data_IF_862729709033
#
_entry.id   IF_862729709033
#
_cell.length_a   1.000
_cell.length_b   1.000
_cell.length_c   1.000
_cell.angle_alpha   90.00
_cell.angle_beta   90.00
_cell.angle_gamma   90.00
#
_symmetry.space_group_name_H-M   'P 1'
#
loop_
_entity.id
_entity.type
_entity.pdbx_description
1 polymer ?
#
# COMPACT_ATOMS: atom_id res chain seq x y z
N UNK A 1 11.16 -1.78 -16.96
CA UNK A 1 10.26 -0.61 -17.70
C UNK A 1 9.02 0.31 -16.85
N UNK A 2 7.93 -0.98 -16.39
CA UNK A 2 6.38 -1.05 -15.97
C UNK A 2 6.75 -0.36 -14.58
N UNK A 3 7.57 -1.13 -14.00
CA UNK A 3 7.83 -0.13 -12.22
C UNK A 3 8.33 1.39 -12.30
N UNK A 4 8.95 1.76 -13.34
CA UNK A 4 9.13 3.13 -13.38
C UNK A 4 8.12 3.82 -13.85
N UNK A 5 7.81 3.54 -14.48
CA UNK A 5 6.44 4.11 -14.76
C UNK A 5 5.39 4.20 -13.70
N UNK A 6 5.09 3.44 -13.73
CA UNK A 6 3.79 3.37 -12.25
C UNK A 6 4.53 4.16 -11.55
N UNK A 7 5.52 3.96 -10.51
CA UNK A 7 6.37 5.07 -9.90
C UNK A 7 6.21 6.62 -10.19
N UNK A 8 6.49 7.11 -11.44
CA UNK A 8 5.66 8.25 -12.20
C UNK A 8 4.60 8.30 -11.73
N UNK A 9 3.90 7.93 -12.32
CA UNK A 9 2.43 8.11 -12.20
C UNK A 9 1.73 8.11 -10.53
N UNK A 10 2.32 7.14 -9.84
CA UNK A 10 1.70 6.58 -8.77
C UNK A 10 2.87 6.93 -7.42
N UNK A 11 2.98 8.00 -7.43
CA UNK A 11 4.15 8.40 -5.87
C UNK A 11 3.66 7.53 -5.30
N UNK A 12 4.36 6.74 -4.54
CA UNK A 12 4.22 6.00 -3.00
C UNK A 12 4.29 7.42 -1.67
N UNK A 13 3.46 7.48 -0.76
CA UNK A 13 3.53 8.21 0.20
C UNK A 13 4.85 8.14 0.89
N UNK A 14 5.47 8.99 1.48
CA UNK A 14 6.91 8.75 2.20
C UNK A 14 6.64 8.04 3.03
N UNK A 15 5.47 8.08 4.27
CA UNK A 15 4.89 6.93 4.88
C UNK A 15 4.75 5.64 4.53
N UNK A 16 4.83 5.17 3.72
CA UNK A 16 4.13 3.96 3.14
C UNK A 16 5.83 3.20 2.95
N UNK A 17 5.92 2.31 4.07
CA UNK A 17 7.11 1.36 4.49
C UNK A 17 7.05 0.11 3.90
N UNK A 18 5.63 -0.27 3.46
CA UNK A 18 5.60 -1.91 2.59
C UNK A 18 5.82 -1.86 1.62
N UNK A 19 6.78 -2.92 0.77
CA UNK A 19 6.76 -3.25 -0.31
C UNK A 19 8.03 -2.36 -1.19
N UNK A 20 8.63 -1.65 -0.38
CA UNK A 20 9.81 -0.73 -0.83
C UNK A 20 11.11 -1.73 -0.32
N UNK A 21 11.79 -0.95 -1.14
CA UNK A 21 13.78 -1.61 -0.67
C UNK A 21 14.17 -0.68 -0.06
N UNK A 22 13.87 -0.58 1.73
CA UNK A 22 13.98 0.14 3.04
C UNK A 22 13.66 -0.84 4.03
N UNK A 23 13.92 -0.96 5.63
CA UNK A 23 14.29 -1.56 6.30
C UNK A 23 12.98 -0.85 7.19
N UNK A 24 11.50 -0.82 6.20
CA UNK A 24 10.66 -0.65 6.37
C UNK A 24 10.00 -1.07 7.79
N UNK A 25 9.77 -2.31 8.26
CA UNK A 25 9.51 -2.91 9.28
C UNK A 25 9.98 -2.57 10.47
N UNK A 26 11.23 -2.52 10.66
CA UNK A 26 12.25 -1.93 11.54
C UNK A 26 12.08 -0.34 12.43
N UNK A 27 12.00 0.64 11.18
CA UNK A 27 11.55 1.58 11.19
C UNK A 27 9.84 2.02 11.57
N UNK A 28 8.98 1.10 11.21
CA UNK A 28 7.85 1.51 11.49
C UNK A 28 7.55 1.02 13.32
N UNK A 29 8.09 -0.12 13.49
CA UNK A 29 8.18 -0.43 15.03
C UNK A 29 9.12 0.39 15.70
N UNK A 30 10.16 1.20 15.62
CA UNK A 30 10.57 2.09 16.00
C UNK A 30 10.10 3.33 16.34
N UNK A 31 9.06 3.84 15.45
CA UNK A 31 8.33 4.90 15.28
C UNK A 31 7.46 4.76 16.17
N UNK A 32 6.52 3.58 16.11
CA UNK A 32 5.33 2.66 16.51
C UNK A 32 5.98 2.57 18.50
N UNK A 33 7.37 1.84 18.91
CA UNK A 33 7.95 2.61 20.39
C UNK A 33 7.93 3.71 20.84
N UNK A 34 8.21 4.80 19.73
CA UNK A 34 8.53 6.26 20.19
C UNK A 34 7.27 6.57 20.38
N UNK A 35 6.45 6.32 19.96
CA UNK A 35 4.97 6.82 19.73
C UNK A 35 4.32 6.75 21.25
N UNK A 36 4.47 5.03 21.45
CA UNK A 36 4.27 4.64 22.73
C UNK A 36 4.63 5.52 23.81
N UNK A 37 5.94 5.12 23.91
CA UNK A 37 6.60 6.01 24.97
C UNK A 37 6.52 7.36 25.81
N UNK A 38 6.33 8.22 24.51
CA UNK A 38 6.56 9.95 24.97
C UNK A 38 5.09 9.90 25.79
N UNK A 39 4.16 9.82 25.25
CA UNK A 39 3.05 9.97 25.79
C UNK A 39 2.54 9.05 27.33
N UNK A 40 3.40 8.25 27.75
CA UNK A 40 3.68 7.40 29.00
C UNK A 40 4.62 8.19 29.84
N UNK A 41 5.63 8.88 29.42
CA UNK A 41 6.52 9.48 30.03
C UNK A 41 5.89 10.87 29.87
N UNK A 42 4.94 11.31 29.37
CA UNK A 42 4.03 12.35 29.94
C UNK A 42 2.64 12.70 30.45
N UNK A 43 2.42 11.33 30.96
CA UNK A 43 1.03 10.70 31.78
C UNK A 43 -0.20 11.43 30.65
N UNK A 44 0.30 11.78 29.20
CA UNK A 44 -0.78 11.84 28.32
C UNK A 44 -1.26 10.50 27.96
N UNK A 45 -2.98 10.40 27.72
CA UNK A 45 -3.52 9.29 26.80
C UNK A 45 -3.13 9.52 25.69
N UNK A 46 -3.36 8.32 25.36
CA UNK A 46 -2.80 7.69 23.53
C UNK A 46 -3.30 6.60 23.28
N UNK A 47 -4.15 6.91 21.98
CA UNK A 47 -5.38 5.90 21.36
C UNK A 47 -4.77 5.49 19.95
N UNK A 48 -4.38 3.90 19.81
CA UNK A 48 -3.62 3.54 18.76
C UNK A 48 -4.85 2.58 17.85
N UNK A 49 -5.10 2.68 17.04
CA UNK A 49 -6.25 1.35 16.12
C UNK A 49 -5.12 1.04 15.04
N UNK A 50 -5.59 -0.48 15.19
CA UNK A 50 -4.75 -0.99 14.24
C UNK A 50 -5.82 -1.58 13.03
N UNK A 51 -5.87 -1.27 11.52
CA UNK A 51 -6.80 -1.74 10.86
C UNK A 51 -6.18 -2.64 9.68
N UNK A 52 -6.51 -3.42 9.91
CA UNK A 52 -5.90 -4.64 8.44
C UNK A 52 -7.04 -4.49 6.85
N UNK A 53 -6.58 -5.26 6.11
CA UNK A 53 -7.61 -4.81 5.10
C UNK A 53 -6.52 -6.09 4.00
N UNK A 54 -7.86 -7.02 3.82
CA UNK A 54 -7.41 -8.15 3.40
C UNK A 54 -7.59 -7.97 1.72
N UNK A 55 -6.62 -8.49 0.99
CA UNK A 55 -5.98 -8.18 -0.27
C UNK A 55 -6.81 -8.79 -1.23
N UNK A 56 -7.51 -10.16 -0.98
CA UNK A 56 -8.64 -10.66 -1.74
C UNK A 56 -9.98 -9.88 -1.98
N UNK A 57 -10.26 -8.85 -0.86
CA UNK A 57 -11.32 -8.44 -0.93
C UNK A 57 -11.45 -6.86 -2.16
N UNK A 58 -10.16 -6.85 -2.62
CA UNK A 58 -9.83 -5.33 -3.86
C UNK A 58 -10.08 -6.17 -5.28
N UNK A 59 -11.41 -5.95 -5.50
CA UNK A 59 -12.10 -6.04 -6.87
C UNK A 59 -10.84 -5.84 -7.91
N UNK A 60 -10.84 -6.14 -8.89
CA UNK A 60 -9.97 -5.54 -9.98
C UNK A 60 -10.60 -4.76 -10.63
N UNK A 61 -11.75 -4.00 -10.70
CA UNK A 61 -12.39 -2.99 -10.92
C UNK A 61 -11.79 -1.86 -10.42
N UNK A 62 -11.61 -2.22 -9.21
CA UNK A 62 -10.92 -1.23 -8.10
C UNK A 62 -9.88 -0.39 -8.67
N UNK A 63 -9.05 -1.63 -8.48
CA UNK A 63 -7.77 -0.99 -9.13
C UNK A 63 -7.43 -0.89 -10.62
N UNK A 64 -7.84 -1.12 -11.54
CA UNK A 64 -8.33 -0.79 -12.69
C UNK A 64 -8.72 0.96 -12.86
N UNK A 65 -9.74 1.17 -12.15
CA UNK A 65 -10.46 2.69 -11.42
C UNK A 65 -9.09 3.67 -11.62
N UNK A 66 -8.54 3.04 -10.21
CA UNK A 66 -7.87 3.61 -9.55
C UNK A 66 -6.52 4.12 -10.48
N UNK A 67 -5.92 3.19 -11.86
CA UNK A 67 -4.90 3.59 -12.59
C UNK A 67 -5.25 4.63 -13.20
N UNK A 68 -6.75 4.72 -13.48
CA UNK A 68 -7.02 5.40 -14.56
C UNK A 68 -7.31 6.91 -13.85
N UNK A 69 -7.31 6.80 -12.87
CA UNK A 69 -8.17 8.41 -12.31
C UNK A 69 -6.19 8.46 -12.03
N UNK A 70 -5.37 8.15 -11.72
CA UNK A 70 -3.34 8.42 -12.15
C UNK A 70 -3.15 8.38 -13.45
N UNK A 71 -4.03 8.78 -14.18
CA UNK A 71 -3.36 9.06 -15.06
C UNK A 71 -2.60 7.86 -16.10
N UNK A 72 -2.39 6.53 -15.49
CA UNK A 72 -1.35 5.79 -15.72
C UNK A 72 -1.47 5.11 -17.97
N UNK A 73 -0.74 5.46 -18.15
CA UNK A 73 -0.84 4.90 -19.64
C UNK A 73 -1.44 3.95 -19.92
N UNK A 74 -2.34 3.96 -20.67
CA UNK A 74 -3.41 2.75 -21.32
C UNK A 74 -3.10 1.79 -21.51
N UNK A 75 -1.49 1.66 -22.48
CA UNK A 75 -0.63 0.45 -22.53
C UNK A 75 -0.14 -0.30 -21.17
N UNK A 76 -0.11 0.47 -20.12
CA UNK A 76 0.60 -0.17 -18.57
C UNK A 76 -0.96 -0.58 -18.08
N UNK A 77 -2.18 0.03 -18.41
CA UNK A 77 -3.19 -0.45 -17.71
C UNK A 77 -3.69 -1.72 -18.73
N UNK A 78 -3.71 -1.80 -19.87
CA UNK A 78 -4.07 -2.96 -20.52
C UNK A 78 -3.21 -4.39 -19.93
N UNK A 79 -1.88 -3.98 -19.91
CA UNK A 79 -0.75 -5.06 -19.37
C UNK A 79 -1.52 -5.21 -18.23
N UNK A 80 -1.72 -4.63 -17.18
CA UNK A 80 -1.96 -4.81 -15.79
C UNK A 80 -3.33 -5.38 -15.73
N UNK A 81 -4.24 -5.04 -16.35
CA UNK A 81 -5.67 -5.31 -17.04
C UNK A 81 -5.56 -7.51 -17.28
N UNK A 82 -4.61 -7.28 -17.90
CA UNK A 82 -4.03 -9.05 -18.44
C UNK A 82 -3.49 -9.55 -17.49
N UNK A 83 -2.52 -9.30 -16.76
CA UNK A 83 -2.30 -10.13 -15.08
C UNK A 83 -2.79 -10.24 -14.50
N UNK A 84 -3.99 -9.84 -14.51
CA UNK A 84 -5.29 -10.50 -13.71
C UNK A 84 -6.34 -10.98 -14.25
N UNK A 85 -5.97 -11.12 -16.32
CA UNK A 85 -6.96 -12.63 -16.43
C UNK A 85 -6.46 -13.56 -15.59
N UNK A 86 -7.77 -14.16 -15.34
CA UNK A 86 -7.24 -16.15 -14.81
C UNK A 86 -6.55 -16.23 -13.86
N UNK A 87 -6.44 -15.19 -13.01
CA UNK A 87 -5.53 -14.99 -11.57
C UNK A 87 -6.97 -15.10 -10.53
N UNK A 88 -7.92 -16.17 -10.57
CA UNK A 88 -8.56 -15.96 -10.03
C UNK A 88 -8.46 -17.13 -8.50
N UNK A 89 -8.14 -16.93 -7.44
CA UNK A 89 -7.67 -18.11 -6.21
C UNK A 89 -8.92 -18.09 -5.49
N UNK A 90 -9.69 -19.43 -5.60
CA UNK A 90 -11.12 -19.00 -4.93
C UNK A 90 -10.87 -20.72 -4.10
N UNK A 91 -10.45 -20.10 -2.62
CA UNK A 91 -10.09 -21.06 -1.83
C UNK A 91 -11.79 -21.92 -1.91
N UNK A 92 -11.44 -23.16 -1.85
CA UNK A 92 -12.86 -24.12 -1.63
C UNK A 92 -12.60 -24.96 -0.60
#
# INVERSE_FOLDING_TARGET
>A
VVTARLTKACPINLRQRGFLRVAGCSENLKLLQLLIRNPKEELRELAIVFVDIVFDAVSHHHILRGLKQKEVDPHIIHLIKNMYKNNDTCIT
#
